data_IF_881198639766
#
_entry.id   IF_881198639766
#
_cell.length_a   1.000
_cell.length_b   1.000
_cell.length_c   1.000
_cell.angle_alpha   90.00
_cell.angle_beta   90.00
_cell.angle_gamma   90.00
#
_symmetry.space_group_name_H-M   'P 1'
#
loop_
_entity.id
_entity.type
_entity.pdbx_description
1 polymer ?
#
# COMPACT_ATOMS: atom_id res chain seq x y z
N UNK A 1 -15.85 -21.29 50.68
CA UNK A 1 -16.06 -20.72 50.02
C UNK A 1 -15.09 -19.52 49.29
N UNK A 2 -14.61 -20.14 47.89
CA UNK A 2 -13.83 -19.44 47.28
C UNK A 2 -14.41 -18.40 46.46
N UNK A 3 -14.38 -17.00 47.25
CA UNK A 3 -14.96 -15.93 46.02
C UNK A 3 -13.72 -15.82 44.99
N UNK A 4 -14.57 -16.19 43.52
CA UNK A 4 -14.11 -15.77 42.54
C UNK A 4 -14.08 -14.38 42.50
N UNK A 5 -12.78 -13.91 42.63
CA UNK A 5 -12.52 -12.80 42.14
C UNK A 5 -12.58 -12.42 40.54
N UNK A 6 -13.68 -11.65 40.20
CA UNK A 6 -13.93 -11.29 38.41
C UNK A 6 -12.78 -10.60 38.20
N UNK A 7 -11.69 -10.98 36.86
CA UNK A 7 -10.87 -10.31 36.73
C UNK A 7 -11.18 -9.29 36.02
N UNK A 8 -10.83 -8.16 36.06
CA UNK A 8 -11.19 -6.76 35.66
C UNK A 8 -10.03 -7.63 34.32
N UNK A 9 -11.35 -7.04 33.07
CA UNK A 9 -10.89 -6.88 31.52
C UNK A 9 -9.38 -6.12 31.61
N UNK A 10 -8.25 -6.99 30.61
CA UNK A 10 -7.08 -6.06 29.75
C UNK A 10 -8.25 -4.94 29.75
N UNK A 11 -7.45 -3.54 29.83
CA UNK A 11 -7.51 -2.17 29.39
C UNK A 11 -7.36 -2.28 27.31
N UNK A 12 -8.26 -2.11 26.25
CA UNK A 12 -8.09 -1.94 25.45
C UNK A 12 -6.68 -1.27 24.62
N UNK A 13 -6.28 -2.55 23.94
CA UNK A 13 -5.06 -2.35 23.26
C UNK A 13 -4.69 -2.39 21.74
N UNK A 14 -4.49 -1.51 20.86
CA UNK A 14 -4.43 -2.29 19.56
C UNK A 14 -3.26 -3.45 19.24
N UNK A 15 -2.92 -3.86 20.69
CA UNK A 15 -2.06 -5.15 20.14
C UNK A 15 -3.03 -6.34 20.41
N UNK A 16 -4.34 -6.27 21.12
CA UNK A 16 -5.37 -7.60 21.56
C UNK A 16 -5.77 -7.50 19.66
N UNK A 17 -5.36 -6.64 19.03
CA UNK A 17 -6.48 -6.87 17.08
C UNK A 17 -5.05 -6.64 16.60
N UNK A 18 -4.21 -7.03 16.02
CA UNK A 18 -2.58 -6.83 15.55
C UNK A 18 -2.97 -5.97 14.16
N UNK A 19 -4.09 -6.75 13.34
CA UNK A 19 -4.89 -5.94 11.94
C UNK A 19 -5.58 -4.29 12.10
N UNK A 20 -5.42 -4.13 13.69
CA UNK A 20 -5.72 -2.26 14.00
C UNK A 20 -4.22 -1.47 13.31
N UNK A 21 -3.35 -2.13 13.24
CA UNK A 21 -1.87 -1.37 13.10
C UNK A 21 -1.97 -1.02 11.54
N UNK A 22 -3.18 -1.50 10.92
CA UNK A 22 -2.83 -1.49 9.40
C UNK A 22 -3.23 0.29 8.99
N UNK A 23 -4.75 0.53 9.97
CA UNK A 23 -5.40 1.67 9.81
C UNK A 23 -3.98 2.91 10.29
N UNK A 24 -2.96 2.72 11.14
CA UNK A 24 -2.26 4.13 11.10
C UNK A 24 -0.65 3.80 10.14
N UNK A 25 -0.56 2.39 9.75
CA UNK A 25 0.03 2.42 8.74
C UNK A 25 -0.15 3.01 7.71
N UNK A 26 -1.46 2.46 7.22
CA UNK A 26 -2.04 2.93 5.40
C UNK A 26 -2.00 4.73 5.87
N UNK A 27 -2.24 5.58 6.61
CA UNK A 27 -2.19 6.75 6.87
C UNK A 27 -0.96 7.42 7.31
N UNK A 28 0.41 7.11 7.87
CA UNK A 28 1.70 7.32 7.12
C UNK A 28 1.81 6.60 5.94
N UNK A 29 1.76 6.12 5.46
CA UNK A 29 1.93 5.89 4.03
C UNK A 29 1.63 6.77 3.00
N UNK A 30 0.47 7.04 3.52
CA UNK A 30 -0.73 7.91 2.77
C UNK A 30 -0.05 9.40 2.81
N UNK A 31 0.71 9.56 3.69
CA UNK A 31 1.21 11.31 4.07
C UNK A 31 2.37 10.71 3.32
N UNK A 32 3.10 9.88 3.28
CA UNK A 32 4.42 9.74 2.44
C UNK A 32 3.93 10.06 0.94
N UNK A 33 3.12 9.67 0.37
CA UNK A 33 2.76 10.11 -0.75
C UNK A 33 2.18 11.01 -1.09
N UNK A 34 1.41 11.97 -0.16
CA UNK A 34 0.91 13.22 0.11
C UNK A 34 2.19 14.32 -0.14
N UNK A 35 3.28 13.66 0.68
CA UNK A 35 4.87 14.36 0.71
C UNK A 35 5.86 14.58 -0.78
N UNK A 36 5.70 13.14 -0.96
CA UNK A 36 6.47 13.05 -2.60
C UNK A 36 5.67 13.77 -3.39
N UNK A 37 4.39 13.38 -3.38
CA UNK A 37 3.53 14.39 -4.70
C UNK A 37 3.70 15.82 -4.66
N UNK A 38 3.91 16.60 -3.69
CA UNK A 38 4.06 17.85 -3.52
C UNK A 38 5.52 18.13 -3.67
N UNK A 39 6.41 17.46 -3.27
CA UNK A 39 7.67 17.80 -3.89
C UNK A 39 8.10 17.46 -5.15
N UNK A 40 6.96 16.67 -5.69
CA UNK A 40 7.44 16.19 -7.24
C UNK A 40 6.66 17.74 -8.03
N UNK A 41 5.84 18.39 -7.40
CA UNK A 41 4.97 19.37 -8.04
C UNK A 41 5.92 20.88 -7.79
N UNK A 42 6.87 21.28 -6.66
CA UNK A 42 7.32 22.11 -5.93
C UNK A 42 8.36 22.33 -6.41
N UNK A 43 9.60 21.18 -6.73
CA UNK A 43 11.07 21.20 -7.04
C UNK A 43 11.67 22.07 -8.33
N UNK A 44 12.32 22.76 -7.77
CA UNK A 44 13.26 23.28 -9.33
C UNK A 44 14.26 22.85 -9.51
N UNK A 45 14.66 22.70 -10.46
CA UNK A 45 15.54 21.69 -10.80
C UNK A 45 17.35 22.36 -10.05
N UNK A 46 17.49 21.40 -9.37
CA UNK A 46 18.79 22.19 -8.49
C UNK A 46 20.15 21.72 -9.65
N UNK A 47 21.12 22.65 -9.71
CA UNK A 47 22.15 22.87 -10.83
C UNK A 47 23.17 21.53 -10.82
N UNK A 48 23.01 20.65 -9.84
CA UNK A 48 24.29 19.81 -9.45
C UNK A 48 24.01 18.33 -9.13
N UNK A 49 22.52 17.89 -8.60
CA UNK A 49 22.39 16.73 -8.09
C UNK A 49 21.07 16.30 -9.42
N UNK A 50 21.05 14.57 -9.21
CA UNK A 50 19.95 14.16 -10.09
C UNK A 50 18.70 14.62 -9.67
N UNK A 51 17.96 14.91 -10.48
CA UNK A 51 16.70 15.53 -10.49
C UNK A 51 16.17 14.90 -9.24
N UNK A 52 15.68 15.49 -8.22
CA UNK A 52 15.19 15.43 -7.21
C UNK A 52 14.16 14.89 -7.19
N UNK A 53 13.24 15.32 -7.44
CA UNK A 53 11.61 14.19 -8.59
C UNK A 53 11.93 13.02 -8.86
N UNK A 54 13.36 12.34 -9.52
CA UNK A 54 13.35 10.92 -9.47
C UNK A 54 13.15 10.27 -8.52
N UNK A 55 13.78 10.64 -6.97
CA UNK A 55 13.98 9.54 -5.71
C UNK A 55 12.79 10.17 -5.55
N UNK A 56 11.72 10.96 -5.48
CA UNK A 56 10.58 11.33 -4.77
C UNK A 56 9.64 10.14 -5.49
N UNK A 57 9.82 10.17 -7.15
CA UNK A 57 8.95 9.25 -7.59
C UNK A 57 9.03 8.29 -7.46
N UNK A 58 10.10 7.20 -7.55
CA UNK A 58 10.93 6.33 -6.57
C UNK A 58 9.85 5.83 -5.40
N UNK A 59 10.28 6.86 -4.67
CA UNK A 59 9.74 6.57 -3.21
C UNK A 59 7.96 6.45 -2.78
N UNK A 60 7.60 7.14 -3.88
CA UNK A 60 6.19 7.37 -3.91
C UNK A 60 5.96 5.78 -4.69
N UNK A 61 6.16 5.36 -5.71
CA UNK A 61 6.02 3.87 -5.89
C UNK A 61 6.19 2.84 -4.73
N UNK A 62 7.41 2.99 -3.70
CA UNK A 62 6.92 2.06 -2.74
C UNK A 62 5.98 2.34 -1.84
N UNK A 63 5.58 3.39 -1.46
CA UNK A 63 4.64 3.75 -0.50
C UNK A 63 3.35 3.53 -0.73
N UNK A 64 2.81 3.39 -2.11
CA UNK A 64 1.74 3.12 -2.84
C UNK A 64 2.00 1.31 -2.91
N UNK A 65 2.78 0.48 -2.51
CA UNK A 65 2.66 -0.82 -2.27
C UNK A 65 2.45 -0.94 -0.94
N UNK A 66 3.25 -0.05 0.30
CA UNK A 66 2.88 -0.33 1.42
C UNK A 66 1.59 0.35 2.02
N UNK A 67 0.79 1.00 1.47
CA UNK A 67 -1.06 0.99 1.60
C UNK A 67 -1.63 -0.06 1.47
N UNK A 68 -0.92 -0.94 0.32
CA UNK A 68 -1.98 -2.11 -0.19
C UNK A 68 -1.78 -3.31 0.91
N UNK A 69 -0.52 -3.20 1.13
CA UNK A 69 -0.20 -4.08 2.13
C UNK A 69 -0.55 -4.19 3.59
N UNK A 70 -0.81 -2.73 4.36
CA UNK A 70 -1.37 -2.25 4.93
C UNK A 70 -3.11 -2.95 5.06
N UNK A 71 -3.32 -2.70 4.00
CA UNK A 71 -5.06 -3.85 3.29
C UNK A 71 -5.18 -4.78 3.76
N UNK A 72 -4.15 -5.29 2.43
CA UNK A 72 -3.84 -7.12 2.88
C UNK A 72 -3.34 -7.59 4.50
N UNK A 73 -3.15 -6.59 5.54
CA UNK A 73 -2.65 -7.31 6.72
C UNK A 73 -4.47 -7.16 7.13
N UNK A 74 -5.49 -6.46 7.36
CA UNK A 74 -6.64 -5.85 7.51
C UNK A 74 -7.12 -6.90 7.19
N UNK A 75 -7.16 -7.53 6.14
CA UNK A 75 -7.73 -8.39 5.31
C UNK A 75 -8.00 -10.30 5.83
N UNK A 76 -6.67 -10.01 5.99
CA UNK A 76 -5.67 -11.47 6.47
C UNK A 76 -6.21 -11.78 7.93
N UNK A 77 -6.57 -10.89 8.16
CA UNK A 77 -6.74 -10.81 10.30
C UNK A 77 -8.20 -12.07 10.40
N UNK A 78 -8.85 -12.04 11.69
CA UNK A 78 -9.86 -12.26 11.84
C UNK A 78 -11.05 -10.76 12.73
N UNK A 79 -10.29 -9.61 12.31
CA UNK A 79 -11.20 -8.71 12.90
C UNK A 79 -12.42 -8.54 12.34
N UNK A 80 -12.34 -9.12 10.80
CA UNK A 80 -13.45 -8.49 10.00
C UNK A 80 -14.17 -9.57 10.09
N UNK A 81 -14.18 -10.90 10.60
CA UNK A 81 -14.99 -12.21 10.16
C UNK A 81 -16.47 -11.71 11.33
N UNK A 82 -16.66 -11.05 12.21
CA UNK A 82 -17.77 -10.31 12.89
C UNK A 82 -18.48 -9.16 11.39
N UNK A 83 -17.82 -8.96 11.04
CA UNK A 83 -18.17 -7.86 9.90
C UNK A 83 -17.95 -7.50 8.31
N UNK A 84 -18.87 -8.93 8.05
CA UNK A 84 -18.73 -9.25 6.63
C UNK A 84 -18.69 -8.68 5.42
N UNK A 85 -19.66 -7.41 5.67
CA UNK A 85 -20.11 -6.19 5.00
C UNK A 85 -18.72 -5.64 4.86
N UNK A 86 -18.28 -5.48 5.75
CA UNK A 86 -17.09 -4.09 5.85
C UNK A 86 -15.83 -4.95 5.09
N UNK A 87 -15.46 -5.93 5.15
CA UNK A 87 -14.77 -7.22 4.62
C UNK A 87 -15.00 -7.32 3.04
N UNK A 88 -16.15 -7.20 2.31
CA UNK A 88 -16.50 -6.77 1.16
C UNK A 88 -16.17 -5.66 0.62
N UNK A 89 -16.48 -4.82 1.07
CA UNK A 89 -16.26 -3.28 1.34
C UNK A 89 -14.92 -2.74 0.77
N UNK A 90 -14.02 -3.62 2.08
CA UNK A 90 -12.58 -3.35 1.55
C UNK A 90 -11.75 -4.53 0.79
N UNK A 91 -12.47 -5.28 0.16
CA UNK A 91 -11.96 -6.16 -0.69
C UNK A 91 -12.17 -5.34 -2.45
N UNK A 92 -13.72 -4.90 -2.66
CA UNK A 92 -14.24 -4.07 -3.60
C UNK A 92 -13.06 -2.69 -3.95
N UNK A 93 -12.44 -2.18 -2.84
CA UNK A 93 -11.81 -0.97 -3.19
C UNK A 93 -10.43 -1.14 -3.24
N UNK A 94 -9.64 -2.37 -2.85
CA UNK A 94 -8.82 -3.13 -3.01
C UNK A 94 -8.59 -3.40 -4.35
N UNK A 95 -9.47 -4.15 -4.98
CA UNK A 95 -9.72 -4.64 -6.28
C UNK A 95 -9.41 -3.17 -7.21
N UNK A 96 -10.66 -2.33 -6.82
CA UNK A 96 -10.56 -0.77 -7.44
C UNK A 96 -8.89 -0.37 -7.80
N UNK A 97 -8.49 -0.28 -6.39
CA UNK A 97 -6.88 0.30 -6.60
C UNK A 97 -6.04 -0.35 -7.55
N UNK A 98 -6.30 -1.74 -8.01
CA UNK A 98 -5.39 -2.62 -8.63
C UNK A 98 -5.54 -2.11 -9.74
N UNK A 99 -7.28 -1.88 -10.18
CA UNK A 99 -7.41 -1.84 -11.71
C UNK A 99 -7.07 -0.32 -12.32
N UNK A 100 -7.08 0.75 -10.81
CA UNK A 100 -6.71 2.26 -11.45
C UNK A 100 -5.39 2.31 -11.18
N UNK A 101 -4.51 1.76 -10.30
CA UNK A 101 -3.43 2.27 -10.17
C UNK A 101 -2.17 1.00 -11.04
N UNK A 102 -2.41 0.20 -12.71
CA UNK A 102 -1.68 -0.70 -12.85
C UNK A 102 -0.02 -0.52 -12.55
N UNK A 103 0.66 -2.01 -12.31
CA UNK A 103 1.61 -2.33 -12.65
C UNK A 103 2.27 -1.32 -11.23
N UNK A 104 1.87 -0.63 -10.60
CA UNK A 104 2.49 -0.42 -8.91
C UNK A 104 3.15 -1.22 -8.36
N UNK A 105 2.70 -2.52 -8.08
CA UNK A 105 3.12 -3.45 -7.46
C UNK A 105 4.39 -4.18 -8.28
N UNK A 106 4.38 -4.25 -9.39
CA UNK A 106 5.59 -4.73 -10.19
C UNK A 106 6.78 -3.80 -10.33
N UNK A 107 5.95 -2.44 -10.74
CA UNK A 107 7.12 -1.24 -10.46
C UNK A 107 7.90 -1.43 -9.18
N UNK A 108 7.31 -1.47 -8.11
CA UNK A 108 7.75 -1.28 -6.74
C UNK A 108 8.29 -2.53 -6.18
N UNK A 109 8.42 -4.14 -6.93
CA UNK A 109 9.30 -5.37 -7.18
C UNK A 109 10.78 -5.30 -8.06
N UNK A 110 10.57 -4.02 -9.04
CA UNK A 110 11.84 -3.74 -9.80
C UNK A 110 12.81 -2.98 -8.51
N UNK A 111 11.77 -2.20 -8.32
CA UNK A 111 12.90 -1.26 -7.24
C UNK A 111 13.62 -1.40 -6.42
N UNK A 112 12.87 -2.42 -5.52
CA UNK A 112 13.12 -3.42 -4.54
C UNK A 112 14.23 -4.59 -4.16
N UNK A 113 13.44 -5.00 -5.39
CA UNK A 113 14.50 -6.70 -6.16
C UNK A 113 15.48 -6.67 -7.23
N UNK A 114 15.91 -5.29 -6.70
CA UNK A 114 16.65 -4.96 -8.66
C UNK A 114 17.97 -5.53 -8.79
N UNK A 115 18.94 -6.61 -7.99
CA UNK A 115 19.57 -7.38 -8.07
C UNK A 115 18.73 -8.68 -8.99
N UNK A 116 18.01 -9.22 -8.34
CA UNK A 116 16.78 -10.21 -8.58
C UNK A 116 16.72 -9.73 -10.68
N UNK A 117 16.34 -8.83 -10.37
CA UNK A 117 15.76 -7.98 -11.58
C UNK A 117 16.65 -7.81 -12.80
N UNK A 118 17.81 -6.88 -12.43
CA UNK A 118 18.93 -7.13 -13.49
C UNK A 118 19.55 -8.27 -13.87
N UNK A 119 19.49 -9.21 -13.29
CA UNK A 119 20.15 -10.62 -13.62
C UNK A 119 18.85 -11.44 -14.27
N UNK A 120 18.04 -10.77 -14.54
CA UNK A 120 16.54 -11.26 -15.92
C UNK A 120 16.15 -12.83 -13.96
N UNK A 121 16.11 -12.76 -12.93
CA UNK A 121 15.58 -13.84 -11.95
C UNK A 121 14.27 -13.67 -11.37
N UNK A 122 13.88 -12.47 -11.56
CA UNK A 122 12.53 -12.00 -11.35
C UNK A 122 10.78 -12.95 -12.05
N UNK A 123 10.27 -13.27 -11.91
CA UNK A 123 9.29 -14.32 -11.86
C UNK A 123 9.14 -13.76 -13.40
N UNK A 124 8.44 -12.71 -13.90
CA UNK A 124 8.26 -12.41 -15.49
C UNK A 124 9.50 -12.48 -16.28
N UNK A 125 10.82 -12.05 -15.34
CA UNK A 125 12.17 -11.61 -16.51
C UNK A 125 12.26 -13.10 -16.65
N UNK A 126 12.28 -14.31 -15.74
CA UNK A 126 12.67 -15.87 -16.12
C UNK A 126 12.18 -16.05 -17.38
N UNK A 127 10.69 -15.55 -17.55
CA UNK A 127 10.58 -16.35 -18.92
C UNK A 127 11.16 -15.54 -19.94
N UNK A 128 11.58 -14.38 -20.31
CA UNK A 128 12.07 -13.50 -20.95
C UNK A 128 13.62 -13.67 -21.24
N UNK A 129 14.48 -14.00 -20.26
CA UNK A 129 15.22 -14.68 -20.18
C UNK A 129 15.66 -15.78 -20.95
N UNK A 130 14.95 -16.67 -21.06
CA UNK A 130 14.93 -17.76 -21.43
C UNK A 130 14.87 -17.56 -23.15
N UNK A 131 13.95 -16.48 -23.49
CA UNK A 131 13.60 -16.37 -24.75
C UNK A 131 14.66 -15.59 -25.41
N UNK A 132 15.44 -14.32 -25.34
CA UNK A 132 15.54 -13.51 -25.26
C UNK A 132 17.08 -12.76 -24.74
N UNK A 133 17.00 -13.48 -23.60
CA UNK A 133 18.55 -13.30 -22.80
C UNK A 133 18.40 -12.53 -21.84
N UNK A 134 19.53 -12.62 -20.78
CA UNK A 134 19.58 -11.71 -19.19
C UNK A 134 19.90 -10.14 -20.01
N UNK A 135 20.43 -10.24 -20.94
CA UNK A 135 21.17 -8.69 -21.51
C UNK A 135 19.37 -7.59 -22.19
N UNK A 136 18.61 -8.63 -23.04
CA UNK A 136 16.76 -7.86 -23.13
C UNK A 136 16.04 -8.22 -21.89
N UNK A 137 15.92 -8.96 -20.95
CA UNK A 137 15.17 -8.83 -20.19
C UNK A 137 15.75 -7.62 -19.09
N UNK A 138 17.00 -7.37 -19.05
CA UNK A 138 17.11 -6.36 -17.96
C UNK A 138 17.04 -4.69 -18.63
N UNK A 139 17.20 -4.95 -19.92
CA UNK A 139 17.00 -3.57 -21.02
C UNK A 139 15.16 -3.11 -20.83
N UNK A 140 14.89 -4.54 -21.03
CA UNK A 140 13.51 -3.98 -20.88
C UNK A 140 12.35 -3.68 -19.70
N UNK A 141 12.83 -4.19 -19.07
CA UNK A 141 12.39 -3.84 -17.59
C UNK A 141 13.25 -2.75 -16.69
N UNK A 142 14.16 -2.26 -17.53
CA UNK A 142 15.59 -1.44 -16.49
C UNK A 142 14.79 0.02 -17.07
N UNK A 143 14.96 0.95 -16.26
CA UNK A 143 14.90 2.57 -17.40
C UNK A 143 13.91 3.35 -17.02
N UNK A 144 13.48 4.49 -17.35
CA UNK A 144 12.38 5.68 -17.34
C UNK A 144 12.79 6.35 -16.16
N UNK A 145 11.74 6.94 -15.34
CA UNK A 145 11.81 7.95 -14.72
C UNK A 145 10.62 8.49 -14.73
N UNK A 146 10.59 9.52 -14.14
CA UNK A 146 9.18 10.33 -13.52
C UNK A 146 9.46 11.66 -15.02
N UNK A 147 8.28 12.16 -15.53
CA UNK A 147 7.96 13.38 -16.53
C UNK A 147 7.16 13.91 -15.75
N UNK A 148 7.78 15.13 -15.28
CA UNK A 148 6.74 16.01 -14.73
C UNK A 148 6.09 17.10 -16.07
N UNK A 149 6.44 16.66 -17.47
CA UNK A 149 5.11 17.05 -18.45
C UNK A 149 3.86 16.47 -18.33
N UNK A 150 4.06 15.33 -17.93
CA UNK A 150 2.64 14.50 -18.07
C UNK A 150 2.39 13.55 -16.55
N UNK A 151 3.42 14.12 -15.80
CA UNK A 151 3.25 13.76 -14.05
C UNK A 151 2.88 11.85 -14.52
N UNK A 152 3.46 10.98 -15.00
CA UNK A 152 4.05 9.84 -15.19
C UNK A 152 5.43 9.64 -14.27
N UNK A 153 5.37 8.46 -13.53
CA UNK A 153 6.48 7.85 -13.52
C UNK A 153 6.61 6.63 -14.25
N UNK A 154 7.80 5.99 -15.21
CA UNK A 154 7.54 4.96 -15.84
C UNK A 154 8.86 3.91 -15.38
N UNK A 155 9.01 2.69 -15.11
CA UNK A 155 9.74 2.15 -14.90
C UNK A 155 9.82 0.18 -15.54
N UNK A 156 10.50 0.44 -16.98
CA UNK A 156 10.45 -0.78 -17.47
C UNK A 156 8.87 -0.35 -18.23
N UNK A 157 8.14 -1.65 -18.47
CA UNK A 157 6.67 -1.44 -18.95
C UNK A 157 5.68 -1.12 -18.15
N UNK A 158 6.22 -0.41 -17.09
CA UNK A 158 5.06 -0.06 -16.11
C UNK A 158 5.01 1.76 -16.64
N UNK A 159 3.78 1.76 -16.05
CA UNK A 159 3.05 3.96 -15.98
C UNK A 159 2.66 3.68 -15.15
N UNK A 160 2.41 4.94 -14.65
CA UNK A 160 2.41 4.95 -13.07
C UNK A 160 1.74 7.03 -12.49
N UNK A 161 0.90 7.25 -13.40
CA UNK A 161 0.35 8.58 -12.53
C UNK A 161 -0.02 8.90 -11.71
N UNK A 162 0.80 9.49 -10.68
CA UNK A 162 1.16 9.99 -9.71
C UNK A 162 -0.50 10.71 -8.83
N UNK A 163 -0.84 11.72 -9.61
CA UNK A 163 -2.19 12.19 -9.03
C UNK A 163 -3.12 11.02 -8.80
N UNK A 164 -3.31 10.17 -9.88
CA UNK A 164 -4.26 8.98 -10.00
C UNK A 164 -4.42 8.07 -8.48
N UNK A 165 -3.00 7.76 -8.72
CA UNK A 165 -2.39 6.62 -7.82
C UNK A 165 -2.46 7.23 -6.05
N UNK A 166 -2.01 8.92 -6.22
CA UNK A 166 -2.26 9.26 -4.94
C UNK A 166 -3.85 8.68 -4.36
N UNK A 167 -4.90 9.75 -5.25
CA UNK A 167 -6.37 9.26 -4.97
C UNK A 167 -6.89 8.22 -4.57
N UNK A 168 -6.57 7.82 -5.51
CA UNK A 168 -7.16 6.09 -5.16
C UNK A 168 -6.13 4.76 -4.30
N UNK A 169 -5.25 5.73 -3.35
CA UNK A 169 -4.47 5.29 -2.44
C UNK A 169 -5.40 5.91 -1.56
N UNK A 170 -5.89 7.26 -1.09
CA UNK A 170 -6.72 7.78 -0.35
C UNK A 170 -7.83 6.89 -0.17
N UNK A 171 -8.62 6.60 -1.53
CA UNK A 171 -9.86 5.84 -1.05
C UNK A 171 -9.67 4.52 -0.45
N UNK A 172 -7.95 3.88 -1.07
CA UNK A 172 -7.95 2.58 -0.03
C UNK A 172 -7.66 2.73 1.82
N UNK A 173 -6.82 3.67 1.78
CA UNK A 173 -6.69 4.33 2.96
C UNK A 173 -8.19 4.64 3.85
N UNK A 174 -9.31 5.68 3.40
CA UNK A 174 -10.54 5.29 3.75
C UNK A 174 -11.01 4.34 4.09
N UNK A 175 -11.15 2.99 3.09
CA UNK A 175 -11.63 1.87 3.42
C UNK A 175 -11.46 1.08 4.29
N UNK A 176 -9.75 0.99 4.26
CA UNK A 176 -9.29 0.37 5.73
C UNK A 176 -9.79 0.90 7.25
N UNK A 177 -9.93 2.40 7.04
CA UNK A 177 -10.47 2.70 8.19
C UNK A 177 -11.90 3.03 8.90
N UNK A 178 -12.46 2.63 7.60
CA UNK A 178 -13.68 2.77 7.60
C UNK A 178 -14.37 0.80 7.67
N UNK A 179 -13.60 -0.18 7.83
CA UNK A 179 -13.39 -1.32 8.27
C UNK A 179 -12.80 -1.44 9.62
N UNK A 180 -12.41 -0.95 9.82
CA UNK A 180 -12.10 -0.88 11.63
C UNK A 180 -12.74 -0.40 12.57
N UNK A 181 -13.40 0.96 12.25
CA UNK A 181 -14.52 1.84 12.87
C UNK A 181 -15.72 0.21 12.45
N UNK A 182 -16.06 -0.38 11.86
CA UNK A 182 -17.22 -1.04 11.75
C UNK A 182 -16.57 -1.99 12.82
N UNK A 183 -15.75 -2.33 13.18
CA UNK A 183 -15.79 -3.47 14.28
C UNK A 183 -15.65 -2.92 15.32
N UNK A 184 -15.19 -1.39 16.15
CA UNK A 184 -15.17 -0.71 16.62
C UNK A 184 -16.92 -0.51 17.23
N UNK A 185 -17.76 -0.42 15.92
CA UNK A 185 -19.43 -0.24 16.60
C UNK A 185 -19.53 -1.31 16.54
N UNK A 186 -19.21 -2.47 16.04
CA UNK A 186 -19.86 -3.49 16.52
C UNK A 186 -19.56 -4.27 17.79
N UNK A 187 -18.55 -4.14 18.30
CA UNK A 187 -18.25 -4.07 20.12
C UNK A 187 -18.47 -3.35 20.55
N UNK A 188 -18.78 -1.95 20.17
CA UNK A 188 -19.73 -0.84 21.00
C UNK A 188 -21.41 -1.65 20.91
N UNK A 189 -21.59 -2.00 20.44
CA UNK A 189 -23.28 -2.51 20.05
C UNK A 189 -23.44 -3.85 21.03
N UNK A 190 -22.50 -4.63 21.28
CA UNK A 190 -21.97 -6.48 21.97
C UNK A 190 -22.13 -6.00 23.39
N UNK A 191 -21.24 -4.80 23.76
CA UNK A 191 -21.21 -4.30 24.96
C UNK A 191 -22.60 -3.48 25.87
N UNK A 192 -23.54 -2.81 25.27
CA UNK A 192 -24.89 -2.13 25.20
C UNK A 192 -25.66 -3.51 25.51
N UNK A 193 -25.40 -4.37 24.42
CA UNK A 193 -26.82 -5.30 24.60
C UNK A 193 -26.47 -6.33 26.08
N UNK A 194 -24.98 -6.20 26.62
CA UNK A 194 -24.81 -7.19 27.50
C UNK A 194 -24.91 -6.33 28.93
N UNK A 195 -25.23 -5.34 29.20
CA UNK A 195 -25.65 -4.47 29.82
C UNK A 195 -27.01 -4.21 30.28
N UNK A 196 -27.71 -4.20 29.11
CA UNK A 196 -29.18 -4.48 29.50
C UNK A 196 -29.90 -5.74 29.59
#
# INVERSE_FOLDING_TARGET
MTEATAATPDPWSPAHHPESIAVTEAQWWVWTLRLCARRLDEQELGLWLPDPRQIDARQFVVALRQVEYATRLMLKGTLLDCCPAARAKLEAARERFLDKVPGAIAARDILIHFHDYALGEGTRQKQQKKRDGAVAAARDHWGGGYDPATGEFKLGPHRINIKRALEEAEVLSDAIYLAAKAFDDYQAAQRGASSS
#
